data_IF_077451217185
#
_entry.id   IF_077451217185
#
_cell.length_a   1.000
_cell.length_b   1.000
_cell.length_c   1.000
_cell.angle_alpha   90.00
_cell.angle_beta   90.00
_cell.angle_gamma   90.00
#
_symmetry.space_group_name_H-M   'P 1'
#
loop_
_entity.id
_entity.type
_entity.pdbx_description
1 polymer ?
#
# COMPACT_ATOMS: atom_id res chain seq x y z
N UNK A 1 -3.80 5.37 -6.31
CA UNK A 1 -2.77 6.56 -7.28
C UNK A 1 -2.76 6.20 -8.22
N UNK A 2 -2.49 7.81 -8.81
CA UNK A 2 -2.73 8.05 -10.23
C UNK A 2 -1.46 9.11 -10.49
N UNK A 3 -1.17 8.78 -11.59
CA UNK A 3 0.15 9.57 -12.94
C UNK A 3 -0.26 10.90 -12.12
N UNK A 4 1.22 11.35 -12.16
CA UNK A 4 1.25 13.14 -12.66
C UNK A 4 0.77 13.28 -14.00
N UNK A 5 0.14 14.60 -14.16
CA UNK A 5 0.16 15.47 -15.40
C UNK A 5 -1.10 14.40 -16.60
N UNK A 6 -1.03 13.40 -16.62
CA UNK A 6 -2.36 12.40 -17.17
C UNK A 6 -2.82 11.73 -16.52
N UNK A 7 -3.22 11.88 -15.51
CA UNK A 7 -4.14 11.35 -13.81
C UNK A 7 -4.56 10.01 -14.16
N UNK A 8 -3.72 9.36 -15.08
CA UNK A 8 -3.90 7.89 -15.14
C UNK A 8 -3.80 6.76 -14.13
N UNK A 9 -4.51 5.81 -13.63
CA UNK A 9 -5.09 5.24 -12.38
C UNK A 9 -3.60 4.22 -12.49
N UNK A 10 -2.59 4.16 -12.16
CA UNK A 10 -1.54 3.57 -11.70
C UNK A 10 -1.52 2.69 -11.24
N UNK A 11 -1.97 2.31 -9.62
CA UNK A 11 -2.44 1.92 -8.52
C UNK A 11 -3.84 1.87 -7.64
N UNK A 12 -4.40 0.75 -8.06
CA UNK A 12 -5.70 0.60 -7.70
C UNK A 12 -6.43 -0.64 -6.55
N UNK A 13 -5.82 -0.58 -5.34
CA UNK A 13 -5.72 -1.94 -4.73
C UNK A 13 -6.58 -1.49 -3.48
N UNK A 14 -7.71 -2.50 -3.53
CA UNK A 14 -8.30 -2.45 -2.20
C UNK A 14 -7.49 -3.13 -0.55
N UNK A 15 -7.49 -2.25 0.06
CA UNK A 15 -7.10 -2.88 1.34
C UNK A 15 -7.82 -3.69 2.21
N UNK A 16 -7.29 -5.00 2.56
CA UNK A 16 -7.30 -6.44 2.68
C UNK A 16 -7.11 -6.62 4.21
N UNK A 17 -7.64 -7.88 5.03
CA UNK A 17 -7.67 -8.29 6.03
C UNK A 17 -6.55 -8.82 5.99
N UNK A 18 -4.76 -8.71 6.66
CA UNK A 18 -3.89 -9.93 6.58
C UNK A 18 -3.17 -9.10 5.12
N UNK A 19 -3.55 -8.08 4.83
CA UNK A 19 -2.64 -7.62 3.86
C UNK A 19 -0.79 -7.67 4.69
N UNK A 20 0.10 -8.13 3.81
CA UNK A 20 1.20 -7.73 4.74
C UNK A 20 2.04 -6.32 3.66
N UNK A 21 2.60 -5.77 4.57
CA UNK A 21 3.24 -4.77 4.71
C UNK A 21 4.50 -4.82 5.32
N UNK A 22 5.82 -4.51 4.54
CA UNK A 22 6.92 -4.54 4.86
C UNK A 22 7.35 -3.21 4.98
N UNK A 23 8.39 -2.84 5.83
CA UNK A 23 8.89 -1.53 5.96
C UNK A 23 10.62 -1.79 5.55
N UNK A 24 11.14 -1.64 4.41
CA UNK A 24 12.80 -1.80 3.86
C UNK A 24 13.44 -0.38 4.88
N UNK A 25 14.74 -1.01 5.10
CA UNK A 25 15.02 -0.23 5.74
C UNK A 25 15.80 1.20 4.99
N UNK A 26 15.03 1.75 4.35
CA UNK A 26 15.28 2.69 3.27
C UNK A 26 13.83 3.60 3.26
N UNK A 27 13.47 4.54 2.35
CA UNK A 27 12.47 5.33 1.75
C UNK A 27 11.46 4.58 0.64
N UNK A 28 11.31 3.68 1.28
CA UNK A 28 10.76 2.27 0.05
C UNK A 28 9.67 1.17 1.86
N UNK A 29 8.69 1.60 1.18
CA UNK A 29 7.58 0.46 1.25
C UNK A 29 7.00 -0.74 0.25
N UNK A 30 7.36 -2.19 1.04
CA UNK A 30 6.76 -3.17 -0.07
C UNK A 30 5.06 -3.33 0.81
N UNK A 31 4.45 -3.83 -0.37
CA UNK A 31 3.19 -4.17 -0.48
C UNK A 31 2.70 -5.27 -1.24
N UNK A 32 2.00 -6.21 -0.12
CA UNK A 32 1.50 -7.67 -0.90
C UNK A 32 0.32 -7.39 -1.02
N UNK A 33 -0.50 -7.45 -2.24
CA UNK A 33 -1.83 -6.73 -3.48
C UNK A 33 -2.05 -7.58 -3.87
N UNK A 34 -3.58 -8.12 -3.55
CA UNK A 34 -4.61 -8.54 -5.23
C UNK A 34 -4.46 -7.59 -6.36
N UNK A 35 -4.53 -7.68 -7.12
CA UNK A 35 -4.72 -6.40 -8.26
C UNK A 35 -5.93 -7.25 -9.27
N UNK A 36 -6.81 -6.72 -9.33
CA UNK A 36 -8.18 -6.70 -10.38
C UNK A 36 -8.91 -7.81 -9.73
N UNK A 37 -9.66 -8.94 -9.66
CA UNK A 37 -10.56 -9.69 -9.29
C UNK A 37 -9.99 -10.65 -8.29
N UNK A 38 -9.19 -10.57 -7.51
CA UNK A 38 -8.55 -11.24 -6.55
C UNK A 38 -7.89 -12.41 -6.71
N UNK A 39 -7.39 -12.57 -8.50
CA UNK A 39 -6.31 -13.75 -8.88
C UNK A 39 -5.14 -13.61 -8.69
N UNK A 40 -4.47 -12.48 -8.50
CA UNK A 40 -3.33 -12.22 -8.42
C UNK A 40 -2.93 -11.54 -7.50
N UNK A 41 -1.74 -12.40 -6.78
CA UNK A 41 -0.96 -11.44 -5.52
C UNK A 41 0.35 -10.82 -6.31
N UNK A 42 0.51 -9.15 -6.36
CA UNK A 42 1.32 -8.65 -6.71
C UNK A 42 2.16 -7.68 -5.56
N UNK A 43 3.13 -8.10 -5.77
CA UNK A 43 4.32 -7.28 -4.96
C UNK A 43 4.68 -5.86 -5.71
N UNK A 44 4.27 -4.80 -4.90
CA UNK A 44 4.86 -3.59 -4.80
C UNK A 44 5.35 -2.88 -4.19
N UNK A 45 6.74 -1.98 -4.58
CA UNK A 45 7.48 -1.39 -3.88
C UNK A 45 6.82 0.48 -4.27
N UNK A 46 6.67 1.31 -3.24
CA UNK A 46 6.49 2.69 -3.21
C UNK A 46 7.68 3.41 -2.71
N UNK A 47 8.55 3.93 -3.44
CA UNK A 47 10.03 4.79 -3.10
C UNK A 47 9.29 6.52 -2.70
N UNK A 48 9.55 6.55 -1.70
CA UNK A 48 8.99 8.08 -1.35
C UNK A 48 10.28 9.13 -1.09
N UNK A 49 10.32 10.28 -0.73
CA UNK A 49 11.12 11.02 -0.37
C UNK A 49 12.05 10.94 0.87
N UNK A 50 11.70 10.81 1.75
CA UNK A 50 12.64 10.49 3.00
C UNK A 50 11.86 9.55 3.90
N UNK A 51 12.73 8.93 5.11
CA UNK A 51 12.08 7.93 5.68
C UNK A 51 10.82 8.18 6.49
N UNK A 52 10.89 9.39 7.15
CA UNK A 52 9.89 10.19 7.71
C UNK A 52 8.10 9.62 6.96
N UNK A 53 8.28 10.16 5.94
CA UNK A 53 7.05 9.62 4.70
C UNK A 53 6.92 8.24 4.84
N UNK A 54 7.92 7.55 4.47
CA UNK A 54 7.97 6.09 4.94
C UNK A 54 7.16 4.92 5.84
N UNK A 55 7.29 5.70 7.45
CA UNK A 55 6.99 5.56 8.57
C UNK A 55 6.16 6.38 8.25
N UNK A 56 5.52 6.87 7.94
CA UNK A 56 3.76 7.65 7.84
C UNK A 56 2.94 7.08 7.50
N UNK A 57 2.93 6.92 6.19
CA UNK A 57 2.73 5.73 5.34
C UNK A 57 2.20 4.37 5.81
N UNK A 58 3.48 3.63 6.11
CA UNK A 58 3.55 2.52 6.76
C UNK A 58 2.36 2.36 8.31
N UNK A 59 2.11 3.28 8.54
CA UNK A 59 1.78 3.65 9.84
C UNK A 59 0.18 3.72 9.79
N UNK A 60 -0.51 4.40 8.57
CA UNK A 60 -1.52 4.82 8.07
C UNK A 60 -1.67 3.55 7.47
N UNK A 61 -1.19 3.05 6.62
CA UNK A 61 -1.77 1.89 6.05
C UNK A 61 -1.85 0.53 7.21
N UNK A 62 -1.35 0.13 8.43
CA UNK A 62 -1.41 -0.93 8.88
C UNK A 62 -2.93 -0.28 9.68
N UNK A 63 -3.03 0.83 10.38
CA UNK A 63 -4.15 1.36 10.79
C UNK A 63 -5.63 0.99 9.97
N UNK A 64 -5.28 1.51 8.84
CA UNK A 64 -7.15 1.25 7.98
C UNK A 64 -7.22 -0.12 7.98
N UNK A 65 -6.17 -1.09 7.87
CA UNK A 65 -6.17 -2.47 7.84
C UNK A 65 -6.49 -2.75 8.86
N UNK A 66 -6.25 -2.17 9.88
CA UNK A 66 -7.03 -2.72 11.36
C UNK A 66 -8.38 -2.18 11.48
N UNK A 67 -8.29 -0.93 11.17
CA UNK A 67 -10.14 -0.57 11.17
C UNK A 67 -10.85 -1.39 10.24
N UNK A 68 -10.22 -1.84 9.00
CA UNK A 68 -10.79 -2.56 8.21
C UNK A 68 -11.73 -4.18 8.70
N UNK A 69 -10.68 -4.40 9.66
CA UNK A 69 -11.30 -5.32 10.64
C UNK A 69 -12.63 -4.97 11.51
N UNK A 70 -12.74 -3.65 11.94
CA UNK A 70 -13.99 -3.90 12.79
C UNK A 70 -15.13 -3.52 12.34
N UNK A 71 -15.34 -3.49 10.62
CA UNK A 71 -16.79 -2.92 9.76
C UNK A 71 -17.19 -5.03 9.67
N UNK A 72 -16.61 -5.88 10.12
CA UNK A 72 -16.99 -7.45 9.46
C UNK A 72 -18.18 -7.66 10.34
#
# INVERSE_FOLDING_TARGET
MRADNVLKVILNVALFHGMHVERSQEKFIRLFAFEGKGDSLVHLAIKLSNSNEADNLYEAINNAILRAKDHA
#
